data_IF_778441395530
#
_entry.id   IF_778441395530
#
_cell.length_a   1.000
_cell.length_b   1.000
_cell.length_c   1.000
_cell.angle_alpha   90.00
_cell.angle_beta   90.00
_cell.angle_gamma   90.00
#
_symmetry.space_group_name_H-M   'P 1'
#
loop_
_entity.id
_entity.type
_entity.pdbx_description
1 polymer ?
#
# COMPACT_ATOMS: atom_id res chain seq x y z
N UNK A 1 21.00 -13.70 -22.10
CA UNK A 1 19.82 -14.12 -21.15
C UNK A 1 18.96 -12.98 -20.75
N UNK A 2 18.48 -13.04 -22.30
CA UNK A 2 17.54 -12.12 -22.16
C UNK A 2 16.58 -11.56 -21.84
N UNK A 3 16.57 -10.15 -20.41
CA UNK A 3 15.62 -10.17 -19.20
C UNK A 3 14.75 -9.23 -20.11
N UNK A 4 13.79 -9.90 -20.61
CA UNK A 4 12.57 -8.98 -21.33
C UNK A 4 11.89 -7.83 -20.37
N UNK A 5 12.65 -6.96 -19.73
CA UNK A 5 11.91 -5.82 -19.26
C UNK A 5 10.71 -5.41 -19.42
N UNK A 6 9.58 -6.27 -19.93
CA UNK A 6 9.05 -5.26 -20.41
C UNK A 6 8.29 -4.33 -19.55
N UNK A 7 8.12 -3.31 -19.16
CA UNK A 7 8.03 -2.28 -18.68
C UNK A 7 6.33 -2.53 -18.22
N UNK A 8 5.95 -3.00 -16.90
CA UNK A 8 4.62 -3.36 -17.21
C UNK A 8 3.77 -1.92 -16.51
N UNK A 9 3.06 -1.74 -17.44
CA UNK A 9 2.05 -0.71 -17.61
C UNK A 9 0.38 -0.81 -17.17
N UNK A 10 1.19 -1.09 -15.40
CA UNK A 10 -0.02 -1.24 -15.07
C UNK A 10 -0.49 -0.18 -14.29
N UNK A 11 -2.00 0.88 -14.42
CA UNK A 11 -2.06 1.64 -13.84
C UNK A 11 -2.85 1.42 -12.51
N UNK A 12 -3.77 0.46 -12.87
CA UNK A 12 -4.47 0.10 -11.71
C UNK A 12 -4.63 -1.21 -11.07
N UNK A 13 -4.36 -2.10 -10.17
CA UNK A 13 -4.04 -3.13 -8.94
C UNK A 13 -5.06 -3.06 -8.12
N UNK A 14 -6.21 -3.73 -8.49
CA UNK A 14 -6.99 -4.57 -7.34
C UNK A 14 -6.52 -6.07 -6.43
N UNK A 15 -6.17 -6.01 -4.96
CA UNK A 15 -6.11 -6.94 -4.41
C UNK A 15 -6.78 -7.01 -3.32
N UNK A 16 -7.81 -8.13 -3.67
CA UNK A 16 -9.30 -9.19 -2.78
C UNK A 16 -9.43 -9.68 -2.42
N UNK A 17 -9.65 -10.17 -0.72
CA UNK A 17 -10.08 -11.15 -0.65
C UNK A 17 -8.94 -12.48 -0.83
N UNK A 18 -7.97 -12.06 -0.38
CA UNK A 18 -6.72 -13.07 0.00
C UNK A 18 -6.60 -13.25 1.10
N UNK A 19 -7.00 -14.53 1.72
CA UNK A 19 -6.56 -14.76 3.21
C UNK A 19 -4.83 -15.42 3.08
N UNK A 20 -4.50 -15.41 2.20
CA UNK A 20 -2.99 -16.56 2.58
C UNK A 20 -2.49 -15.22 1.66
N UNK A 21 -2.82 -14.19 1.38
CA UNK A 21 -1.44 -12.82 1.23
C UNK A 21 -0.87 -12.46 2.45
N UNK A 22 0.62 -12.64 2.60
CA UNK A 22 1.47 -12.16 3.82
C UNK A 22 1.94 -10.83 3.71
N UNK A 23 2.68 -10.49 1.71
CA UNK A 23 2.85 -9.81 1.45
C UNK A 23 2.82 -9.37 0.21
N UNK A 24 2.88 -8.26 -0.47
CA UNK A 24 2.75 -7.62 -2.01
C UNK A 24 3.82 -8.50 -2.85
N UNK A 25 3.68 -8.93 -4.35
CA UNK A 25 4.50 -10.05 -4.90
C UNK A 25 5.60 -8.49 -5.69
N UNK A 26 6.85 -8.80 -5.44
CA UNK A 26 8.25 -8.07 -5.77
C UNK A 26 7.72 -7.50 -7.26
N UNK A 27 7.08 -8.63 -7.87
CA UNK A 27 7.31 -8.03 -9.79
C UNK A 27 6.28 -6.62 -10.28
N UNK A 28 5.51 -6.09 -9.02
CA UNK A 28 4.91 -4.71 -8.46
C UNK A 28 5.99 -3.88 -9.18
N UNK A 29 7.17 -3.76 -8.29
CA UNK A 29 8.11 -2.94 -8.51
C UNK A 29 8.46 -2.35 -9.68
N UNK A 30 8.22 -3.48 -10.76
CA UNK A 30 8.27 -2.71 -12.33
C UNK A 30 7.13 -2.13 -12.91
N UNK A 31 6.06 -1.97 -12.32
CA UNK A 31 5.33 -1.14 -12.13
C UNK A 31 5.41 0.91 -11.95
N UNK A 32 6.75 0.67 -10.93
CA UNK A 32 6.62 1.73 -10.25
C UNK A 32 5.96 3.58 -10.51
N UNK A 33 6.69 3.24 -12.27
CA UNK A 33 6.51 4.43 -12.91
C UNK A 33 5.09 4.86 -13.40
N UNK A 34 4.27 3.46 -13.05
CA UNK A 34 3.00 3.19 -14.18
C UNK A 34 1.74 3.15 -13.49
N UNK A 35 2.08 2.73 -12.04
CA UNK A 35 0.89 2.71 -11.10
C UNK A 35 0.53 3.51 -10.40
N UNK A 36 -0.85 4.30 -10.68
CA UNK A 36 -1.63 5.12 -10.26
C UNK A 36 -2.39 5.21 -9.37
N UNK A 37 -3.06 3.73 -9.06
CA UNK A 37 -4.11 3.10 -8.16
C UNK A 37 -3.73 2.01 -7.88
N UNK A 38 -3.57 1.75 -6.33
CA UNK A 38 -3.62 0.38 -5.62
C UNK A 38 -4.56 0.46 -4.66
N UNK A 39 -5.68 -0.43 -4.70
CA UNK A 39 -6.76 -1.06 -3.55
C UNK A 39 -6.54 -2.49 -3.09
N UNK A 40 -6.25 -2.48 -2.27
CA UNK A 40 -5.93 -3.55 -1.44
C UNK A 40 -7.19 -3.71 -0.32
N UNK A 41 -7.72 -4.85 -0.39
CA UNK A 41 -9.21 -5.28 0.62
C UNK A 41 -9.36 -6.09 1.03
N UNK A 42 -9.65 -6.67 2.71
CA UNK A 42 -10.50 -7.81 3.00
C UNK A 42 -8.96 -8.73 3.25
N UNK A 43 -7.44 -8.79 2.91
CA UNK A 43 -6.74 -9.68 3.15
C UNK A 43 -5.97 -9.62 4.14
N UNK A 44 -6.83 -10.90 4.84
CA UNK A 44 -6.67 -10.96 6.71
C UNK A 44 -5.19 -11.16 7.03
N UNK A 45 -4.48 -12.00 6.07
CA UNK A 45 -3.08 -12.25 6.38
C UNK A 45 -1.89 -11.30 6.21
N UNK A 46 -2.73 -9.91 5.76
CA UNK A 46 -1.23 -8.96 5.43
C UNK A 46 -0.53 -8.38 6.26
N UNK A 47 0.15 -8.37 6.87
CA UNK A 47 0.85 -8.42 8.31
C UNK A 47 1.38 -6.77 8.00
N UNK A 48 2.52 -6.57 6.69
CA UNK A 48 3.22 -5.54 6.14
C UNK A 48 3.04 -5.38 4.76
N UNK A 49 3.65 -3.88 4.53
CA UNK A 49 3.68 -3.88 2.83
C UNK A 49 4.92 -3.60 2.83
N UNK A 50 5.23 -3.72 1.53
CA UNK A 50 6.88 -3.85 1.38
C UNK A 50 7.66 -2.43 1.20
N UNK A 51 8.73 -2.65 1.72
CA UNK A 51 9.48 -1.50 2.05
C UNK A 51 9.92 -0.72 0.30
N UNK A 52 9.30 -1.21 -0.79
CA UNK A 52 9.59 -0.36 -1.83
C UNK A 52 8.36 -0.20 -2.38
N UNK A 53 7.37 -0.23 -1.66
CA UNK A 53 6.32 0.70 -1.91
C UNK A 53 5.96 2.31 -2.34
N UNK A 54 6.72 2.61 -0.97
CA UNK A 54 7.57 4.29 -1.45
C UNK A 54 7.96 4.47 -2.55
N UNK A 55 8.22 3.42 -3.49
CA UNK A 55 8.91 3.55 -4.70
C UNK A 55 8.26 3.83 -5.73
N UNK A 56 6.61 3.62 -5.55
CA UNK A 56 6.18 3.59 -6.50
C UNK A 56 5.40 5.53 -7.03
N UNK A 57 6.56 6.05 -7.35
CA UNK A 57 6.35 7.56 -8.22
C UNK A 57 5.24 8.03 -8.79
N UNK A 58 4.08 7.54 -9.58
CA UNK A 58 3.41 7.60 -10.22
C UNK A 58 1.74 7.20 -9.03
N UNK A 59 2.08 7.09 -8.42
CA UNK A 59 0.96 6.08 -7.18
C UNK A 59 0.59 7.28 -7.03
N UNK A 60 -1.03 7.72 -7.41
CA UNK A 60 -1.91 9.10 -6.60
C UNK A 60 -3.07 8.49 -5.69
N UNK A 61 -3.51 7.42 -5.79
CA UNK A 61 -4.59 7.02 -4.86
C UNK A 61 -4.26 5.14 -4.23
N UNK A 62 -4.15 5.10 -2.85
CA UNK A 62 -3.82 3.92 -1.95
C UNK A 62 -4.79 3.82 -0.65
N UNK A 63 -5.69 2.83 -1.56
CA UNK A 63 -6.95 2.45 -0.37
C UNK A 63 -6.43 0.60 0.22
N UNK A 64 -6.54 0.81 1.69
CA UNK A 64 -6.34 -0.40 2.60
C UNK A 64 -7.60 -0.58 2.88
N UNK A 65 -8.39 -1.78 2.91
CA UNK A 65 -9.61 -2.03 3.89
C UNK A 65 -9.55 -2.98 4.29
N UNK A 66 -10.09 -3.57 5.35
CA UNK A 66 -10.33 -5.01 6.10
C UNK A 66 -8.98 -5.41 6.33
N UNK A 67 -8.20 -4.71 6.32
CA UNK A 67 -6.59 -5.93 6.89
C UNK A 67 -6.40 -6.16 7.85
N UNK A 68 -6.64 -6.68 8.72
CA UNK A 68 -6.62 -7.01 9.97
C UNK A 68 -5.45 -7.42 10.62
N UNK A 69 -4.23 -7.61 10.02
CA UNK A 69 -3.18 -8.28 10.68
C UNK A 69 -2.06 -6.82 10.23
N UNK A 70 -1.91 -6.13 9.27
CA UNK A 70 -1.53 -4.82 8.93
C UNK A 70 -1.18 -4.24 10.12
N UNK A 71 0.09 -3.65 10.62
CA UNK A 71 0.30 -3.20 12.07
C UNK A 71 1.24 -1.80 11.66
N UNK A 72 1.23 -1.84 10.69
CA UNK A 72 2.38 -0.70 10.11
C UNK A 72 2.85 -0.49 8.53
N UNK A 73 2.60 0.59 8.11
CA UNK A 73 2.91 1.42 7.01
C UNK A 73 4.78 1.13 6.90
N UNK A 74 5.26 1.41 5.47
CA UNK A 74 6.37 1.24 5.47
C UNK A 74 6.94 2.40 5.49
N UNK A 75 8.50 2.23 5.70
CA UNK A 75 9.24 3.88 5.62
C UNK A 75 9.01 4.47 4.88
N UNK A 76 8.94 5.77 4.89
CA UNK A 76 9.16 6.72 3.23
C UNK A 76 7.93 7.00 2.47
N UNK A 77 6.63 6.33 3.57
CA UNK A 77 5.18 6.92 2.59
C UNK A 77 5.32 8.32 2.07
N UNK A 78 6.58 9.40 2.97
CA UNK A 78 6.77 10.88 2.61
C UNK A 78 7.02 10.99 1.09
N UNK A 79 7.71 9.87 0.33
CA UNK A 79 8.26 9.76 -1.04
C UNK A 79 7.42 9.84 -1.95
N UNK A 80 5.74 9.39 -1.27
CA UNK A 80 4.82 9.27 -2.39
C UNK A 80 4.35 10.65 -3.27
N UNK A 81 4.87 11.47 -4.02
CA UNK A 81 4.98 12.54 -3.72
C UNK A 81 3.63 12.86 -4.78
N UNK A 82 3.21 11.86 -5.85
CA UNK A 82 2.04 11.89 -6.74
C UNK A 82 0.87 11.31 -5.90
N UNK A 83 0.65 10.77 -4.67
CA UNK A 83 -0.30 10.28 -3.72
C UNK A 83 -1.29 11.18 -3.41
N UNK A 84 -2.56 11.63 -4.03
CA UNK A 84 -3.80 12.56 -3.67
C UNK A 84 -4.22 11.95 -2.65
N UNK A 85 -4.56 10.75 -2.39
CA UNK A 85 -5.65 10.07 -1.64
C UNK A 85 -5.26 9.09 -0.88
N UNK A 86 -5.04 8.86 0.23
CA UNK A 86 -4.73 8.11 0.97
C UNK A 86 -6.30 7.66 2.23
N UNK A 87 -6.44 6.26 1.88
CA UNK A 87 -7.57 5.72 2.74
C UNK A 87 -7.65 4.80 3.52
N UNK A 88 -7.65 4.43 4.61
CA UNK A 88 -7.15 3.54 5.78
C UNK A 88 -8.63 3.26 6.24
N UNK A 89 -9.14 1.55 6.47
CA UNK A 89 -10.38 1.96 6.48
C UNK A 89 -10.21 0.30 7.18
N UNK A 90 -10.89 0.00 8.62
CA UNK A 90 -11.07 -1.41 8.84
C UNK A 90 -9.70 -2.68 9.25
N UNK A 91 -8.60 -1.60 9.49
CA UNK A 91 -7.52 -1.74 9.53
C UNK A 91 -6.81 -1.84 11.05
N UNK A 92 -7.42 -2.50 12.18
CA UNK A 92 -7.46 -2.16 13.76
C UNK A 92 -5.78 -2.09 14.29
N UNK A 93 -5.03 -2.78 14.20
CA UNK A 93 -3.42 -2.94 14.63
C UNK A 93 -2.98 -1.46 13.70
N UNK A 94 -3.06 -1.39 12.34
CA UNK A 94 -2.40 -0.36 12.35
C UNK A 94 -2.76 0.93 12.84
N UNK A 95 -4.01 0.75 13.05
CA UNK A 95 -4.66 2.50 13.76
C UNK A 95 -4.08 2.05 15.12
N UNK A 96 -4.13 0.87 15.94
CA UNK A 96 -3.33 1.45 17.38
C UNK A 96 -1.82 1.86 17.02
N UNK A 97 -1.20 1.68 16.42
CA UNK A 97 0.04 1.47 15.89
C UNK A 97 0.50 3.16 15.77
N UNK A 98 -0.50 3.84 14.85
CA UNK A 98 -0.52 4.96 14.36
C UNK A 98 -1.22 5.85 15.97
N UNK A 99 -2.25 5.50 16.19
CA UNK A 99 -2.75 6.56 17.83
C UNK A 99 -1.48 6.30 18.71
N UNK A 100 -0.38 5.64 19.00
CA UNK A 100 0.43 5.29 20.16
C UNK A 100 2.23 6.22 19.06
N UNK A 101 1.43 6.58 18.02
CA UNK A 101 2.87 7.03 17.80
C UNK A 101 2.40 9.20 17.59
N UNK A 102 1.27 9.18 16.98
CA UNK A 102 0.84 10.16 16.51
C UNK A 102 -0.34 10.88 17.97
N UNK A 103 0.74 11.58 18.84
CA UNK A 103 0.29 12.73 19.83
C UNK A 103 -0.32 14.14 18.96
N UNK A 104 0.16 14.15 18.01
CA UNK A 104 -0.36 15.50 16.98
C UNK A 104 0.12 15.06 15.09
N UNK A 105 -0.56 16.00 14.68
CA UNK A 105 -0.51 15.67 13.23
C UNK A 105 -0.39 14.42 12.46
N UNK A 106 -1.76 14.20 11.73
CA UNK A 106 -2.13 14.06 10.28
C UNK A 106 -3.29 13.68 9.98
N UNK A 107 -4.12 14.66 9.15
CA UNK A 107 -5.64 14.03 8.82
C UNK A 107 -5.75 12.93 7.66
N UNK A 108 -5.42 11.42 8.43
CA UNK A 108 -5.91 10.63 7.77
C UNK A 108 -7.50 9.69 8.44
N UNK A 109 -7.93 10.28 6.82
CA UNK A 109 -9.38 9.98 7.12
C UNK A 109 -9.73 8.28 7.30
N UNK A 110 -9.83 8.25 8.86
CA UNK A 110 -9.76 6.52 9.00
C UNK A 110 -11.46 6.94 9.16
N UNK A 111 -12.33 6.76 8.28
CA UNK A 111 -13.68 6.56 8.35
C UNK A 111 -14.08 4.62 8.25
#
# INVERSE_FOLDING_TARGET
MERDDYPTSLQTLHIRGLPQLVSLPQGLKGSADTLQFLCIANCGNLGVLPEWLPDLSSLRKLQIWGCRKLSSLPKGMDRLIALRELQIRGCPKLRRDYERKVGKMVKFSFR
#
